data_IF_406251073174
#
_entry.id   IF_406251073174
#
_cell.length_a   1.000
_cell.length_b   1.000
_cell.length_c   1.000
_cell.angle_alpha   90.00
_cell.angle_beta   90.00
_cell.angle_gamma   90.00
#
_symmetry.space_group_name_H-M   'P 1'
#
loop_
_entity.id
_entity.type
_entity.pdbx_description
1 polymer ?
#
# COMPACT_ATOMS: atom_id res chain seq x y z
N UNK A 1 31.21 70.02 23.34
CA UNK A 1 31.84 68.39 24.05
C UNK A 1 30.73 67.62 24.72
N UNK A 2 30.80 66.66 23.38
CA UNK A 2 30.17 65.38 24.18
C UNK A 2 29.28 64.83 25.39
N UNK A 3 27.83 65.04 24.99
CA UNK A 3 27.49 63.34 24.57
C UNK A 3 27.15 62.87 26.10
N UNK A 4 26.49 62.62 26.42
CA UNK A 4 25.56 60.96 26.35
C UNK A 4 23.95 61.22 27.03
N UNK A 5 22.81 60.77 26.27
CA UNK A 5 21.53 60.24 25.88
C UNK A 5 21.45 59.08 26.00
N UNK A 6 20.85 58.55 27.36
CA UNK A 6 21.10 57.22 27.43
C UNK A 6 19.14 56.78 26.98
N UNK A 7 18.87 55.94 25.54
CA UNK A 7 18.03 55.83 25.29
C UNK A 7 17.73 54.35 25.75
N UNK A 8 16.96 54.27 26.73
CA UNK A 8 15.93 53.17 27.38
C UNK A 8 15.95 52.50 25.73
N UNK A 9 16.39 51.07 25.32
CA UNK A 9 15.75 50.07 24.52
C UNK A 9 14.81 48.95 25.23
N UNK A 10 13.89 49.23 25.09
CA UNK A 10 12.60 47.95 25.69
C UNK A 10 12.46 47.63 25.01
N UNK A 11 13.39 46.18 24.99
CA UNK A 11 12.98 45.37 24.10
C UNK A 11 11.87 44.55 24.41
N UNK A 12 10.92 44.39 23.30
CA UNK A 12 9.89 44.02 23.65
C UNK A 12 10.17 42.29 22.93
N UNK A 13 10.44 41.10 23.67
CA UNK A 13 10.63 40.34 23.54
C UNK A 13 9.60 39.79 23.51
N UNK A 14 9.28 39.32 21.83
CA UNK A 14 7.71 38.93 20.99
C UNK A 14 8.54 36.89 21.42
N UNK A 15 7.30 36.57 23.12
CA UNK A 15 7.56 35.64 23.58
C UNK A 15 6.39 34.45 22.12
N UNK A 16 6.78 34.60 21.25
CA UNK A 16 5.95 32.95 20.66
C UNK A 16 5.97 32.48 21.67
N UNK A 17 4.36 31.90 21.65
CA UNK A 17 3.88 30.97 22.72
C UNK A 17 4.53 29.80 22.01
N UNK A 18 5.79 28.99 22.50
CA UNK A 18 5.71 27.83 22.49
C UNK A 18 4.57 26.87 22.78
N UNK A 19 4.16 26.59 21.51
CA UNK A 19 3.29 25.70 21.14
C UNK A 19 3.63 24.44 21.89
N UNK A 20 3.80 23.81 23.06
CA UNK A 20 3.99 22.42 23.72
C UNK A 20 3.32 21.33 22.16
N UNK A 21 4.97 21.05 21.64
CA UNK A 21 4.26 19.52 20.58
C UNK A 21 3.23 18.48 21.15
N UNK A 22 2.70 18.29 20.61
CA UNK A 22 1.38 17.61 21.06
C UNK A 22 2.15 16.03 20.32
N UNK A 23 2.36 14.72 21.29
CA UNK A 23 2.70 13.39 21.07
C UNK A 23 1.42 12.62 21.12
N UNK A 24 1.15 11.52 20.20
CA UNK A 24 0.23 10.69 20.00
C UNK A 24 -0.08 9.36 20.84
N UNK A 25 1.68 9.55 21.07
CA UNK A 25 2.43 8.08 21.23
C UNK A 25 1.20 7.79 22.83
N UNK A 26 1.26 8.73 23.57
CA UNK A 26 0.61 8.05 24.98
C UNK A 26 -0.59 9.16 25.21
N UNK A 27 -1.23 9.15 23.93
CA UNK A 27 -2.80 10.05 24.01
C UNK A 27 -3.73 8.57 23.33
N UNK A 28 -4.00 7.75 24.22
CA UNK A 28 -5.28 6.81 23.30
C UNK A 28 -6.19 7.06 23.20
N UNK A 29 -6.79 8.56 23.80
CA UNK A 29 -8.31 9.20 23.06
C UNK A 29 -7.88 9.62 21.49
N UNK A 30 -6.51 10.26 21.27
CA UNK A 30 -6.44 10.35 19.83
C UNK A 30 -5.82 8.67 18.96
N UNK A 31 -5.50 8.30 19.68
CA UNK A 31 -5.10 7.25 19.13
C UNK A 31 -6.20 6.13 18.48
N UNK A 32 -7.47 6.24 19.82
CA UNK A 32 -8.83 5.69 18.82
C UNK A 32 -9.78 6.66 17.59
N UNK A 33 -9.06 7.74 17.97
CA UNK A 33 -9.82 8.39 16.13
C UNK A 33 -9.14 8.00 15.42
N UNK A 34 -7.41 7.76 15.37
CA UNK A 34 -6.76 7.64 14.16
C UNK A 34 -7.36 6.36 13.91
N UNK A 35 -7.33 5.15 14.83
CA UNK A 35 -8.17 4.22 14.13
C UNK A 35 -9.21 4.13 13.26
N UNK A 36 -10.20 4.85 14.28
CA UNK A 36 -11.82 5.30 13.53
C UNK A 36 -11.24 6.18 12.14
N UNK A 37 -10.70 6.79 12.10
CA UNK A 37 -10.92 7.24 10.41
C UNK A 37 -10.03 6.55 9.74
N UNK A 38 -9.10 5.52 10.17
CA UNK A 38 -8.41 4.68 9.03
C UNK A 38 -9.26 3.64 8.68
N UNK A 39 -9.85 3.01 9.98
CA UNK A 39 -10.85 2.04 9.49
C UNK A 39 -12.12 2.12 8.70
N UNK A 40 -12.99 3.53 8.70
CA UNK A 40 -13.67 4.33 8.01
C UNK A 40 -13.00 4.35 6.39
N UNK A 41 -11.89 5.13 6.80
CA UNK A 41 -10.68 5.03 4.91
C UNK A 41 -10.95 3.72 3.94
N UNK A 42 -10.79 2.17 4.94
CA UNK A 42 -10.01 1.44 4.27
C UNK A 42 -11.41 0.64 3.92
N UNK A 43 -12.61 1.06 5.17
CA UNK A 43 -13.97 0.82 4.66
C UNK A 43 -14.77 1.57 3.58
N UNK A 44 -14.09 2.47 2.69
CA UNK A 44 -14.64 3.38 1.64
C UNK A 44 -15.86 4.40 2.33
N UNK A 45 -15.97 4.37 3.55
CA UNK A 45 -17.12 5.45 4.50
C UNK A 45 -15.86 6.85 4.31
N UNK A 46 -15.44 7.41 3.45
CA UNK A 46 -14.60 8.72 3.46
C UNK A 46 -15.51 9.92 4.07
N UNK A 47 -16.89 9.70 4.13
CA UNK A 47 -17.38 11.22 5.12
C UNK A 47 -17.00 10.87 6.34
N UNK A 48 -17.56 9.77 7.01
CA UNK A 48 -17.28 9.34 8.16
C UNK A 48 -15.71 9.68 8.88
N UNK A 49 -14.79 9.40 7.74
CA UNK A 49 -13.22 9.33 8.01
C UNK A 49 -12.79 10.82 8.13
N UNK A 50 -13.48 11.59 6.98
CA UNK A 50 -13.20 13.02 7.26
C UNK A 50 -13.66 13.64 8.54
N UNK A 51 -14.67 13.34 8.57
CA UNK A 51 -15.64 13.99 9.88
C UNK A 51 -14.14 13.60 11.54
N UNK A 52 -14.01 12.59 11.42
CA UNK A 52 -13.01 12.30 12.03
C UNK A 52 -11.69 13.10 12.12
N UNK A 53 -11.33 12.85 10.99
CA UNK A 53 -9.81 13.75 10.64
C UNK A 53 -9.77 15.30 10.67
N UNK A 54 -10.92 15.47 10.73
CA UNK A 54 -10.95 17.15 10.44
C UNK A 54 -11.25 17.52 12.17
N UNK A 55 -12.01 16.79 13.59
CA UNK A 55 -11.72 16.53 14.43
C UNK A 55 -9.94 16.74 15.17
N UNK A 56 -8.92 15.35 14.78
CA UNK A 56 -8.22 15.53 14.97
C UNK A 56 -7.01 16.95 14.63
N UNK A 57 -8.08 16.95 13.26
CA UNK A 57 -6.68 18.39 12.57
C UNK A 57 -7.22 19.51 13.84
N UNK A 58 -8.25 20.17 14.04
CA UNK A 58 -8.37 20.88 14.94
C UNK A 58 -7.88 21.15 16.21
N UNK A 59 -7.65 19.49 16.72
CA UNK A 59 -7.07 19.34 17.80
C UNK A 59 -5.70 19.83 17.88
N UNK A 60 -5.22 19.00 16.78
CA UNK A 60 -3.36 19.15 16.48
C UNK A 60 -3.31 19.55 14.95
N UNK A 61 -2.91 21.14 15.20
CA UNK A 61 -3.05 21.10 13.46
C UNK A 61 -1.54 21.36 13.07
N UNK A 62 -0.86 21.28 13.53
CA UNK A 62 0.76 21.03 13.37
C UNK A 62 1.29 19.87 13.75
N UNK A 63 0.49 18.80 14.49
CA UNK A 63 0.92 16.95 14.30
C UNK A 63 0.83 16.57 13.16
N UNK A 64 1.72 15.89 12.47
CA UNK A 64 1.49 15.72 10.96
C UNK A 64 0.20 14.56 11.04
N UNK A 65 0.12 13.79 11.93
CA UNK A 65 -1.10 12.65 11.97
C UNK A 65 -2.61 13.50 10.81
N UNK A 66 -3.14 13.67 11.24
CA UNK A 66 -4.15 14.83 10.37
C UNK A 66 -3.66 15.06 8.97
N UNK A 67 -2.30 15.66 8.46
CA UNK A 67 -2.40 15.64 6.86
C UNK A 67 -2.42 14.16 6.33
N UNK A 68 -1.52 13.40 7.18
CA UNK A 68 -1.45 11.97 6.87
C UNK A 68 -2.63 11.39 6.42
N UNK A 69 -3.67 11.44 7.48
CA UNK A 69 -4.86 10.81 7.23
C UNK A 69 -5.57 11.44 6.19
N UNK A 70 -5.88 12.39 5.88
CA UNK A 70 -6.37 13.23 4.61
C UNK A 70 -5.48 12.41 3.68
N UNK A 71 -4.45 12.55 3.50
CA UNK A 71 -4.10 11.58 2.07
C UNK A 71 -4.40 10.62 1.53
N UNK A 72 -4.52 9.46 2.85
CA UNK A 72 -5.03 8.17 2.65
C UNK A 72 -6.23 8.61 2.00
N UNK A 73 -7.15 9.16 2.98
CA UNK A 73 -8.54 9.05 2.25
C UNK A 73 -8.38 9.86 1.21
N UNK A 74 -7.85 10.59 0.49
CA UNK A 74 -7.98 10.70 -0.92
C UNK A 74 -7.47 9.62 -1.83
N UNK A 75 -6.37 9.10 -1.35
CA UNK A 75 -6.03 7.72 -2.35
C UNK A 75 -6.91 6.72 -2.14
N UNK A 76 -7.54 6.27 -1.35
CA UNK A 76 -8.23 5.47 -1.33
C UNK A 76 -9.73 5.49 -2.36
N UNK A 77 -10.29 7.00 -1.59
CA UNK A 77 -11.23 7.52 -2.70
C UNK A 77 -11.83 7.13 -4.05
N UNK A 78 -9.92 7.66 -4.22
CA UNK A 78 -9.75 7.66 -6.13
C UNK A 78 -9.39 6.33 -6.29
N UNK A 79 -9.04 5.46 -5.59
CA UNK A 79 -8.46 4.04 -5.87
C UNK A 79 -9.23 3.66 -7.02
N UNK A 80 -8.22 2.55 -8.32
CA UNK A 80 -6.85 3.16 -8.25
C UNK A 80 -6.11 4.82 -8.73
N UNK A 81 -5.71 5.09 -7.71
CA UNK A 81 -5.01 6.56 -7.76
C UNK A 81 -3.80 6.33 -9.09
N UNK A 82 -4.46 7.05 -9.75
CA UNK A 82 -3.17 7.22 -11.39
C UNK A 82 -2.64 8.84 -11.32
N UNK A 83 -1.70 8.66 -12.12
CA UNK A 83 -0.62 9.78 -12.27
C UNK A 83 -1.72 11.00 -12.87
N UNK A 84 -1.14 12.28 -13.23
CA UNK A 84 -1.80 13.21 -14.05
C UNK A 84 -2.88 13.60 -13.65
N UNK A 85 -3.72 13.51 -12.59
CA UNK A 85 -5.00 14.09 -11.93
C UNK A 85 -4.94 15.04 -10.51
N UNK A 86 -5.55 15.58 -10.45
CA UNK A 86 -5.71 16.80 -9.25
C UNK A 86 -5.84 15.70 -8.29
N UNK A 87 -6.36 14.62 -7.81
CA UNK A 87 -6.07 13.93 -6.69
C UNK A 87 -4.96 13.76 -6.09
N UNK A 88 -4.33 13.04 -7.15
CA UNK A 88 -2.97 12.77 -6.89
C UNK A 88 -1.72 13.96 -6.72
N UNK A 89 -2.08 15.10 -7.37
CA UNK A 89 -1.33 16.36 -6.88
C UNK A 89 -1.40 16.37 -4.95
N UNK A 90 -2.89 16.34 -4.58
CA UNK A 90 -3.46 16.70 -3.57
C UNK A 90 -2.57 15.36 -2.53
N UNK A 91 -2.42 14.42 -3.24
CA UNK A 91 -2.42 13.18 -2.04
C UNK A 91 -0.83 13.54 -2.04
N UNK A 92 0.26 14.15 -2.95
CA UNK A 92 1.74 14.27 -2.92
C UNK A 92 1.87 15.58 -1.95
N UNK A 93 1.20 16.27 -2.60
CA UNK A 93 1.27 17.71 -1.38
C UNK A 93 1.23 17.45 0.02
N UNK A 94 0.17 16.44 0.25
CA UNK A 94 0.07 16.03 1.64
C UNK A 94 0.78 15.17 2.53
N UNK A 95 1.31 14.30 1.62
CA UNK A 95 2.07 13.76 2.19
C UNK A 95 3.63 14.32 2.25
N UNK A 96 4.29 15.31 1.54
CA UNK A 96 5.00 16.05 1.89
C UNK A 96 5.27 16.96 2.66
N UNK A 97 3.50 17.97 3.06
CA UNK A 97 2.91 18.41 3.95
C UNK A 97 3.62 17.55 5.42
N UNK A 98 3.18 16.53 5.58
CA UNK A 98 2.93 15.44 6.71
C UNK A 98 4.62 15.12 6.98
N UNK A 99 5.41 14.87 5.68
CA UNK A 99 6.84 15.02 6.29
C UNK A 99 7.15 16.10 6.77
N UNK A 100 7.55 17.23 6.04
CA UNK A 100 7.60 18.55 6.34
C UNK A 100 7.53 19.17 7.98
N UNK A 101 6.54 18.67 8.41
CA UNK A 101 5.56 18.61 9.89
C UNK A 101 6.43 17.40 10.88
N UNK A 102 6.63 16.07 10.35
CA UNK A 102 7.59 15.26 11.07
C UNK A 102 9.21 15.56 10.52
N UNK A 103 9.53 16.36 10.06
CA UNK A 103 10.92 17.12 10.29
C UNK A 103 11.37 17.98 11.66
N UNK A 104 10.01 18.76 11.65
CA UNK A 104 10.20 19.63 12.85
C UNK A 104 9.89 18.97 13.96
N UNK A 105 9.19 17.68 14.10
CA UNK A 105 9.04 16.65 15.84
C UNK A 105 10.26 16.29 15.84
N UNK A 106 10.85 15.97 14.70
CA UNK A 106 12.42 14.83 14.97
C UNK A 106 13.27 16.36 15.85
N UNK A 107 12.80 17.24 15.59
CA UNK A 107 14.14 17.93 16.53
C UNK A 107 13.85 18.11 18.14
N UNK A 108 13.17 17.49 18.55
CA UNK A 108 12.64 17.37 19.78
C UNK A 108 12.75 15.70 20.36
N UNK A 109 13.31 15.58 21.49
CA UNK A 109 13.83 13.70 21.80
C UNK A 109 11.95 13.59 22.37
N UNK A 110 11.06 14.46 22.74
CA UNK A 110 10.05 13.59 23.30
C UNK A 110 8.85 12.73 22.29
N UNK A 111 9.25 13.83 21.10
CA UNK A 111 8.08 13.50 19.78
C UNK A 111 9.72 13.07 18.62
N UNK A 112 10.78 12.41 18.80
CA UNK A 112 11.19 11.97 18.03
C UNK A 112 10.96 10.95 16.90
N UNK A 113 10.50 10.08 17.97
CA UNK A 113 10.06 9.17 17.71
C UNK A 113 8.88 8.88 16.14
N UNK A 114 7.83 9.31 16.42
CA UNK A 114 6.89 10.09 15.62
C UNK A 114 7.57 11.10 14.61
N UNK A 115 8.06 11.56 14.78
CA UNK A 115 8.87 12.26 13.65
C UNK A 115 9.82 11.44 12.66
N UNK A 116 10.18 10.32 12.92
CA UNK A 116 10.98 9.41 12.38
C UNK A 116 9.99 8.82 11.98
N UNK A 117 8.85 8.24 12.65
CA UNK A 117 7.43 7.52 11.96
C UNK A 117 7.03 8.25 10.64
N UNK A 118 6.88 9.65 10.78
CA UNK A 118 5.86 9.86 9.74
C UNK A 118 6.61 10.63 8.77
N UNK A 119 7.95 10.58 8.69
CA UNK A 119 9.27 10.80 7.91
C UNK A 119 9.20 9.75 6.78
N UNK A 120 9.06 9.05 7.76
CA UNK A 120 9.43 7.04 7.01
C UNK A 120 8.37 6.85 6.47
N UNK A 121 7.12 7.48 6.63
CA UNK A 121 5.83 6.54 5.74
C UNK A 121 5.01 7.35 5.09
N UNK A 122 5.67 8.72 5.37
CA UNK A 122 4.76 9.81 4.41
C UNK A 122 5.56 9.82 3.17
N UNK A 123 7.04 9.35 3.07
CA UNK A 123 7.53 9.49 1.78
C UNK A 123 7.37 7.86 1.27
N UNK A 124 7.48 6.56 2.28
CA UNK A 124 7.04 5.35 1.75
C UNK A 124 5.41 5.18 0.93
N UNK A 125 4.34 5.72 1.63
CA UNK A 125 3.29 6.16 0.70
C UNK A 125 3.19 6.50 -0.56
N UNK A 126 4.37 7.77 -0.43
CA UNK A 126 4.19 8.46 -1.90
C UNK A 126 5.82 7.95 -3.19
N UNK A 127 6.55 6.77 -2.28
CA UNK A 127 6.99 5.50 -3.05
C UNK A 127 6.42 5.01 -3.83
N UNK A 128 5.58 4.32 -2.58
CA UNK A 128 4.24 3.48 -3.02
C UNK A 128 3.46 3.75 -4.71
N UNK A 129 3.17 5.01 -4.28
CA UNK A 129 2.31 5.72 -5.08
C UNK A 129 3.07 5.72 -6.79
N UNK A 130 4.15 6.56 -6.52
CA UNK A 130 4.91 6.21 -7.68
C UNK A 130 5.11 4.83 -7.94
N UNK A 131 5.69 3.77 -7.89
CA UNK A 131 6.37 2.46 -7.68
C UNK A 131 5.14 1.88 -8.42
N UNK A 132 3.62 1.90 -7.78
CA UNK A 132 2.85 1.13 -8.23
C UNK A 132 2.36 1.79 -9.82
N UNK A 133 2.69 2.86 -9.89
CA UNK A 133 2.48 3.85 -11.25
C UNK A 133 3.67 3.78 -12.85
N UNK A 134 4.31 2.90 -12.07
CA UNK A 134 5.61 3.01 -12.91
C UNK A 134 6.78 4.14 -13.13
N UNK A 135 6.02 4.82 -12.37
CA UNK A 135 7.46 6.08 -12.12
C UNK A 135 9.04 6.15 -11.44
N UNK A 136 9.62 4.81 -11.26
CA UNK A 136 10.59 4.52 -10.30
C UNK A 136 11.47 5.87 -10.25
N UNK A 137 11.48 6.46 -10.98
CA UNK A 137 13.08 7.93 -11.13
C UNK A 137 12.37 9.09 -9.93
N UNK A 138 10.88 8.99 -9.87
CA UNK A 138 10.10 9.67 -8.23
C UNK A 138 10.75 8.89 -7.18
N UNK A 139 11.38 7.84 -7.22
CA UNK A 139 11.07 7.23 -5.77
C UNK A 139 12.74 7.70 -5.24
N UNK A 140 13.39 7.11 -6.32
CA UNK A 140 15.23 7.58 -6.37
C UNK A 140 15.50 8.60 -5.24
N UNK A 141 14.63 9.47 -5.35
CA UNK A 141 15.49 10.88 -4.17
C UNK A 141 14.91 10.54 -2.73
N UNK A 142 13.90 9.90 -2.22
CA UNK A 142 13.34 9.16 -0.89
C UNK A 142 14.28 7.95 -0.59
N UNK A 143 14.95 7.27 -1.54
CA UNK A 143 15.14 5.87 -0.90
C UNK A 143 16.55 6.02 -0.01
N UNK A 144 17.64 6.50 0.06
CA UNK A 144 18.39 6.68 1.08
C UNK A 144 17.74 7.37 2.59
N UNK A 145 16.60 8.27 2.47
CA UNK A 145 16.53 8.76 3.77
C UNK A 145 15.53 7.72 4.41
N UNK A 146 14.49 7.12 3.47
CA UNK A 146 13.80 5.99 3.79
C UNK A 146 15.00 4.73 4.63
N UNK A 147 15.93 4.55 4.18
CA UNK A 147 16.74 3.31 4.31
C UNK A 147 17.38 3.65 6.08
N UNK A 148 17.82 5.04 5.96
CA UNK A 148 17.97 5.27 7.48
C UNK A 148 17.07 5.16 8.39
N UNK A 149 15.99 6.08 7.99
CA UNK A 149 14.60 5.94 9.05
C UNK A 149 14.44 4.98 9.63
N UNK A 150 14.64 3.41 8.62
CA UNK A 150 13.93 2.05 8.86
C UNK A 150 14.89 1.44 9.53
N UNK A 151 16.33 1.76 9.57
CA UNK A 151 17.56 1.87 10.76
C UNK A 151 17.37 2.05 11.76
N UNK A 152 16.84 3.55 11.94
CA UNK A 152 16.32 4.33 13.35
C UNK A 152 15.26 3.31 13.93
N UNK A 153 14.32 3.29 13.41
CA UNK A 153 13.30 1.94 13.76
C UNK A 153 13.47 1.13 13.91
N UNK A 154 14.76 0.05 13.87
CA UNK A 154 15.12 -1.11 14.58
C UNK A 154 15.68 -1.02 15.55
N UNK A 155 16.51 0.68 16.16
CA UNK A 155 16.20 0.43 17.23
C UNK A 155 15.15 0.69 18.22
N UNK A 156 14.35 1.43 17.65
CA UNK A 156 12.90 1.81 18.46
C UNK A 156 11.95 1.17 18.54
N UNK A 157 11.52 0.17 17.83
CA UNK A 157 10.33 -0.79 17.98
C UNK A 157 9.66 -1.29 19.04
N UNK A 158 10.56 -1.53 20.31
CA UNK A 158 10.06 -2.05 21.13
C UNK A 158 9.61 -0.69 22.09
N UNK A 159 10.02 0.50 21.90
CA UNK A 159 9.18 1.97 22.61
C UNK A 159 8.40 1.92 21.41
N UNK A 160 8.49 1.95 20.44
CA UNK A 160 6.89 2.38 19.37
C UNK A 160 6.71 1.30 18.37
N UNK A 161 5.68 0.61 18.53
CA UNK A 161 5.18 -0.74 17.44
C UNK A 161 4.78 -0.44 16.73
N UNK A 162 4.54 1.05 16.21
CA UNK A 162 4.40 1.02 14.65
C UNK A 162 5.59 0.43 13.68
N UNK A 163 7.11 0.32 14.42
CA UNK A 163 8.37 -0.12 13.22
C UNK A 163 8.36 -0.99 13.21
N UNK A 164 7.60 -2.17 14.36
CA UNK A 164 7.60 -3.59 13.95
C UNK A 164 7.24 -3.74 12.07
N UNK A 165 6.07 -2.99 11.54
CA UNK A 165 5.94 -3.23 10.18
C UNK A 165 7.44 -2.86 9.40
N UNK A 166 7.80 -1.67 9.24
CA UNK A 166 8.85 -1.59 8.44
C UNK A 166 9.91 -2.40 9.04
N UNK A 167 10.49 -2.53 10.35
CA UNK A 167 11.03 -3.60 10.26
C UNK A 167 11.32 -5.25 10.01
N UNK A 168 9.85 -5.59 10.13
CA UNK A 168 9.47 -6.69 9.42
C UNK A 168 9.09 -6.79 7.99
N UNK A 169 9.10 -5.65 7.02
CA UNK A 169 9.20 -5.62 5.52
C UNK A 169 10.74 -5.78 5.58
N UNK A 170 11.40 -4.95 5.78
CA UNK A 170 12.66 -4.58 5.97
C UNK A 170 13.37 -6.11 5.80
N UNK A 171 13.65 -6.60 7.37
CA UNK A 171 14.01 -8.14 7.17
C UNK A 171 13.00 -9.34 6.25
N UNK A 172 12.58 -9.03 5.61
CA UNK A 172 11.80 -10.19 4.31
C UNK A 172 12.07 -9.89 3.45
N UNK A 173 12.18 -8.82 2.91
CA UNK A 173 12.39 -8.32 1.43
C UNK A 173 13.74 -8.08 1.27
N UNK A 174 14.38 -7.63 2.11
CA UNK A 174 16.06 -7.74 1.95
C UNK A 174 16.48 -8.96 1.36
N UNK A 175 16.27 -10.20 1.80
CA UNK A 175 16.66 -11.32 1.34
C UNK A 175 15.48 -11.60 0.15
N UNK A 176 14.31 -11.89 0.43
CA UNK A 176 13.55 -12.43 -0.48
C UNK A 176 13.37 -11.66 -1.83
N UNK A 177 13.55 -10.71 -2.12
CA UNK A 177 13.42 -9.93 -3.11
C UNK A 177 15.00 -10.01 -4.44
N UNK A 178 16.34 -10.10 -3.51
CA UNK A 178 17.52 -10.63 -4.41
C UNK A 178 17.14 -12.08 -4.84
N UNK A 179 16.48 -12.72 -4.35
CA UNK A 179 16.56 -14.20 -4.56
C UNK A 179 15.26 -14.55 -5.23
N UNK A 180 14.18 -13.55 -5.68
CA UNK A 180 13.33 -13.68 -6.87
C UNK A 180 13.70 -13.01 -7.90
N UNK A 181 14.65 -11.97 -7.70
CA UNK A 181 15.51 -11.15 -8.87
C UNK A 181 16.93 -11.15 -8.73
N UNK A 182 17.79 -11.71 -8.93
CA UNK A 182 19.50 -12.22 -8.65
C UNK A 182 19.97 -10.75 -9.50
N UNK A 183 19.21 -10.22 -10.01
CA UNK A 183 20.10 -9.26 -10.74
C UNK A 183 20.54 -7.52 -9.61
N UNK A 184 19.79 -7.90 -8.73
CA UNK A 184 19.61 -6.87 -7.37
C UNK A 184 20.62 -7.34 -6.14
N UNK A 185 21.11 -8.72 -6.34
CA UNK A 185 21.99 -9.22 -5.63
C UNK A 185 23.16 -8.10 -5.49
N UNK A 186 24.00 -7.51 -5.77
CA UNK A 186 25.26 -6.96 -6.49
C UNK A 186 24.84 -5.82 -5.47
N UNK A 187 23.82 -5.02 -5.65
CA UNK A 187 23.34 -3.71 -4.64
C UNK A 187 23.48 -3.85 -3.06
N UNK A 188 23.18 -5.14 -2.53
CA UNK A 188 22.66 -5.12 -1.27
C UNK A 188 24.03 -5.36 -0.16
N UNK A 189 25.26 -4.89 -1.26
CA UNK A 189 26.53 -5.63 -0.20
C UNK A 189 26.81 -4.87 1.00
N UNK A 190 26.30 -3.48 1.18
CA UNK A 190 26.01 -2.52 1.89
C UNK A 190 25.45 -2.25 2.85
N UNK A 191 24.07 -2.94 2.67
CA UNK A 191 22.64 -2.83 3.59
C UNK A 191 23.02 -3.69 4.49
N UNK A 192 22.06 -3.81 5.55
CA UNK A 192 21.90 -4.80 6.58
C UNK A 192 21.27 -6.05 6.57
N UNK A 193 21.91 -7.20 6.62
CA UNK A 193 21.53 -8.55 6.41
C UNK A 193 20.14 -8.54 7.14
N UNK A 194 19.18 -9.31 6.18
CA UNK A 194 17.74 -9.64 6.41
C UNK A 194 17.71 -10.91 7.56
N UNK A 195 16.34 -11.11 7.87
CA UNK A 195 15.87 -12.90 8.06
C UNK A 195 14.40 -12.81 7.75
N UNK A 196 14.04 -13.92 7.34
CA UNK A 196 12.76 -13.36 6.53
C UNK A 196 11.47 -14.56 7.74
N UNK A 197 12.47 -14.94 8.52
CA UNK A 197 11.10 -15.35 9.16
C UNK A 197 10.74 -14.35 10.44
N UNK A 198 11.73 -13.82 11.02
CA UNK A 198 12.24 -12.74 11.91
C UNK A 198 10.90 -11.65 11.36
N UNK A 199 10.99 -11.52 10.28
CA UNK A 199 9.82 -10.50 9.57
C UNK A 199 8.80 -11.19 9.03
N UNK A 200 8.32 -12.00 9.07
CA UNK A 200 6.97 -12.58 8.96
C UNK A 200 6.60 -12.49 10.62
N UNK A 201 7.63 -13.02 11.43
CA UNK A 201 7.06 -12.32 13.18
C UNK A 201 6.85 -11.28 13.36
N UNK A 202 7.61 -10.52 13.04
CA UNK A 202 7.47 -8.86 13.20
C UNK A 202 6.10 -8.51 12.47
N UNK A 203 5.80 -8.47 11.38
CA UNK A 203 4.49 -8.27 10.91
C UNK A 203 3.36 -9.05 11.60
N UNK A 204 3.78 -10.15 12.07
CA UNK A 204 2.52 -10.78 12.53
C UNK A 204 2.36 -10.07 13.70
N UNK A 205 3.45 -9.27 14.47
CA UNK A 205 3.30 -8.77 15.96
C UNK A 205 2.68 -7.28 15.48
N UNK A 206 2.76 -6.96 14.25
CA UNK A 206 2.63 -5.32 13.90
C UNK A 206 1.03 -5.52 13.51
N UNK A 207 0.44 -6.53 12.84
CA UNK A 207 -0.64 -6.52 12.54
C UNK A 207 -1.55 -6.61 13.93
N UNK A 208 -1.44 -7.20 15.15
CA UNK A 208 -1.90 -7.69 16.62
C UNK A 208 -2.12 -6.45 16.95
N UNK A 209 -1.18 -5.39 17.02
CA UNK A 209 -0.57 -4.28 18.14
C UNK A 209 -0.49 -2.66 17.48
N UNK A 210 -0.15 -3.21 16.41
CA UNK A 210 0.07 -1.07 16.09
C UNK A 210 -1.44 -1.02 15.69
N UNK A 211 -1.98 1.18 15.35
CA UNK A 211 -2.81 1.56 15.14
C UNK A 211 -3.18 1.57 13.71
N UNK A 212 -1.63 2.64 13.08
CA UNK A 212 -1.61 3.24 12.31
C UNK A 212 -1.52 2.40 10.99
N UNK A 213 -0.26 1.20 10.91
CA UNK A 213 -0.09 0.53 9.94
C UNK A 213 -0.74 -0.88 10.37
N UNK A 214 -1.89 -1.40 11.05
CA UNK A 214 -2.46 -2.37 11.16
C UNK A 214 -2.70 -3.35 10.19
N UNK A 215 -3.55 -2.39 8.89
CA UNK A 215 -4.30 -2.56 7.75
C UNK A 215 -3.34 -3.20 6.64
N UNK A 216 -1.94 -2.20 6.61
CA UNK A 216 -0.70 -2.23 5.68
C UNK A 216 -0.02 -3.50 6.11
N UNK A 217 -0.13 -4.10 7.26
CA UNK A 217 0.51 -5.48 7.88
C UNK A 217 -0.06 -6.45 7.77
N UNK A 218 -1.06 -6.22 7.54
CA UNK A 218 -2.14 -7.39 7.41
C UNK A 218 -2.35 -7.43 5.65
N UNK A 219 -2.84 -6.98 4.96
CA UNK A 219 -2.39 -6.66 3.31
C UNK A 219 -0.70 -7.14 2.96
N UNK A 220 -0.17 -6.41 3.43
CA UNK A 220 1.72 -6.99 3.00
C UNK A 220 1.62 -8.50 3.60
N UNK A 221 1.48 -9.12 4.64
CA UNK A 221 1.70 -10.12 5.16
C UNK A 221 0.35 -10.90 3.72
N UNK A 222 -0.62 -10.72 3.46
CA UNK A 222 -0.97 -12.05 2.56
C UNK A 222 -0.44 -11.64 1.23
N UNK A 223 -0.13 -10.47 0.39
CA UNK A 223 0.82 -10.54 -0.30
C UNK A 223 2.11 -10.91 -0.35
N UNK A 224 3.10 -11.07 0.69
CA UNK A 224 4.31 -12.04 0.93
C UNK A 224 3.58 -13.35 0.70
N UNK A 225 2.71 -14.14 1.63
CA UNK A 225 2.07 -15.79 1.83
C UNK A 225 2.17 -15.45 -0.19
N UNK A 226 0.89 -14.53 -1.12
CA UNK A 226 0.97 -14.83 -1.98
C UNK A 226 1.94 -14.90 -3.07
N UNK A 227 2.76 -14.21 -3.02
CA UNK A 227 3.90 -13.54 -4.09
C UNK A 227 5.11 -14.35 -4.02
N UNK A 228 5.50 -14.83 -2.46
CA UNK A 228 6.68 -14.63 -2.29
C UNK A 228 6.82 -16.31 -1.68
N UNK A 229 5.95 -16.38 -0.66
CA UNK A 229 5.86 -17.86 0.23
C UNK A 229 5.53 -19.08 -0.98
N UNK A 230 4.56 -18.22 -2.65
CA UNK A 230 3.92 -19.29 -2.65
C UNK A 230 2.56 -20.10 -2.40
N UNK A 231 2.11 -19.74 -0.92
CA UNK A 231 1.78 -20.20 0.13
C UNK A 231 -0.41 -19.48 -0.49
N UNK A 232 -0.92 -20.24 -1.33
CA UNK A 232 -2.59 -19.67 -1.07
C UNK A 232 -3.16 -19.85 -0.34
N UNK A 233 -2.79 -20.70 0.85
CA UNK A 233 -4.29 -21.28 1.90
C UNK A 233 -3.74 -20.11 2.90
N UNK A 234 -2.34 -19.87 3.13
CA UNK A 234 -1.91 -18.50 4.05
C UNK A 234 -2.41 -16.94 3.62
N UNK A 235 -2.17 -17.00 2.13
CA UNK A 235 -2.64 -15.87 1.39
C UNK A 235 -3.81 -15.49 1.91
N UNK A 236 -5.14 -16.82 1.86
CA UNK A 236 -6.41 -16.37 1.75
C UNK A 236 -6.83 -16.17 3.35
N UNK A 237 -6.57 -16.77 4.56
CA UNK A 237 -6.92 -16.09 5.59
C UNK A 237 -6.33 -14.53 6.46
N UNK A 238 -5.40 -14.21 5.69
CA UNK A 238 -5.02 -12.94 5.89
C UNK A 238 -5.84 -11.96 4.45
N UNK A 239 -6.68 -12.15 3.96
CA UNK A 239 -7.22 -11.54 2.51
C UNK A 239 -8.85 -11.72 2.82
N UNK A 240 -8.86 -13.01 3.73
CA UNK A 240 -10.24 -12.94 4.28
C UNK A 240 -10.65 -12.10 5.34
N UNK A 241 -9.52 -11.70 6.28
CA UNK A 241 -9.86 -11.19 7.58
C UNK A 241 -9.91 -9.51 6.73
N UNK A 242 -9.04 -9.19 5.88
CA UNK A 242 -9.25 -7.74 5.34
C UNK A 242 -10.74 -7.43 4.68
N UNK A 243 -11.43 -8.64 3.80
CA UNK A 243 -12.46 -8.19 3.11
C UNK A 243 -13.55 -8.49 4.75
N UNK A 244 -13.42 -9.23 5.80
CA UNK A 244 -14.04 -9.05 6.25
C UNK A 244 -14.56 -7.74 7.31
N UNK A 245 -12.91 -7.51 7.72
CA UNK A 245 -13.15 -6.09 8.28
C UNK A 245 -13.55 -4.58 7.65
N UNK A 246 -13.35 -4.77 5.87
CA UNK A 246 -13.27 -3.68 5.16
C UNK A 246 -14.32 -4.47 4.02
N UNK A 247 -15.62 -5.05 3.54
CA UNK A 247 -16.21 -5.36 2.76
C UNK A 247 -16.16 -4.72 1.97
N UNK A 248 -16.68 -2.93 1.97
CA UNK A 248 -16.66 -2.30 0.64
C UNK A 248 -15.61 -1.60 -0.37
N UNK A 249 -14.35 -2.46 0.24
CA UNK A 249 -13.28 -1.97 -0.08
C UNK A 249 -12.88 -2.56 -1.49
N UNK A 250 -12.48 -2.31 -2.72
CA UNK A 250 -12.93 -2.65 -4.23
C UNK A 250 -11.20 -3.72 -4.05
N UNK A 251 -10.05 -2.67 -3.37
CA UNK A 251 -9.06 -4.12 -4.08
C UNK A 251 -8.69 -4.75 -3.34
N UNK A 252 -9.35 -4.91 -1.65
CA UNK A 252 -9.48 -6.34 -1.03
C UNK A 252 -10.43 -7.57 -1.18
N UNK A 253 -11.64 -6.82 -2.06
CA UNK A 253 -12.25 -7.65 -2.98
C UNK A 253 -11.69 -8.55 -3.97
N UNK A 254 -11.38 -7.38 -4.99
CA UNK A 254 -10.33 -8.09 -5.67
C UNK A 254 -8.72 -9.18 -5.56
N UNK A 255 -8.12 -8.86 -4.29
CA UNK A 255 -7.44 -9.50 -3.82
C UNK A 255 -8.03 -10.64 -3.11
N UNK A 256 -8.54 -10.49 -2.60
CA UNK A 256 -9.33 -11.92 -2.05
C UNK A 256 -9.73 -12.49 -3.53
N UNK A 257 -10.67 -12.03 -4.32
CA UNK A 257 -11.28 -13.00 -5.37
C UNK A 257 -10.10 -13.72 -6.52
N UNK A 258 -8.98 -12.90 -6.87
CA UNK A 258 -7.70 -13.58 -7.49
C UNK A 258 -7.19 -14.66 -6.30
N UNK A 259 -6.92 -14.97 -5.19
CA UNK A 259 -6.52 -15.72 -4.68
C UNK A 259 -7.52 -17.04 -4.06
N UNK A 260 -8.83 -16.84 -4.53
CA UNK A 260 -9.96 -17.73 -4.25
C UNK A 260 -10.29 -18.45 -5.85
N UNK A 261 -9.81 -17.92 -6.58
CA UNK A 261 -9.92 -18.21 -8.20
C UNK A 261 -8.56 -19.55 -8.41
N UNK A 262 -7.30 -19.23 -8.32
CA UNK A 262 -6.26 -19.88 -7.85
C UNK A 262 -6.43 -20.84 -6.98
N UNK A 263 -7.35 -20.91 -5.97
CA UNK A 263 -7.74 -22.06 -5.03
C UNK A 263 -8.65 -22.62 -5.45
N UNK A 264 -9.49 -22.67 -6.96
CA UNK A 264 -10.46 -22.95 -7.40
C UNK A 264 -11.98 -23.07 -6.77
N UNK A 265 -11.58 -22.09 -5.91
CA UNK A 265 -13.10 -21.90 -4.75
C UNK A 265 -14.00 -21.29 -5.34
N UNK A 266 -14.63 -22.20 -6.52
CA UNK A 266 -16.01 -21.07 -7.05
C UNK A 266 -17.02 -20.71 -6.57
N UNK A 267 -17.38 -21.02 -5.86
CA UNK A 267 -18.59 -21.09 -4.61
C UNK A 267 -18.92 -19.78 -3.98
N UNK A 268 -16.98 -19.90 -3.27
CA UNK A 268 -17.38 -18.42 -2.97
C UNK A 268 -16.53 -17.42 -3.94
N UNK A 269 -16.19 -17.26 -4.44
CA UNK A 269 -16.16 -16.16 -5.87
C UNK A 269 -17.78 -15.99 -6.34
N UNK A 270 -18.21 -17.12 -6.92
CA UNK A 270 -19.82 -16.46 -7.03
C UNK A 270 -20.42 -15.41 -5.73
N UNK A 271 -20.41 -15.90 -4.91
CA UNK A 271 -20.75 -15.13 -3.57
C UNK A 271 -20.52 -13.98 -3.84
N UNK A 272 -19.40 -13.53 -3.49
CA UNK A 272 -18.27 -12.66 -3.89
C UNK A 272 -18.89 -11.55 -5.18
N UNK A 273 -19.19 -11.92 -6.36
CA UNK A 273 -19.60 -11.56 -7.64
C UNK A 273 -21.16 -10.60 -7.29
N UNK A 274 -21.46 -11.61 -6.63
CA UNK A 274 -22.95 -10.98 -6.35
C UNK A 274 -22.93 -9.97 -5.47
N UNK A 275 -21.83 -9.56 -4.15
CA UNK A 275 -21.87 -8.49 -3.80
C UNK A 275 -21.39 -7.71 -4.64
N UNK A 276 -20.26 -7.71 -5.64
CA UNK A 276 -20.29 -6.40 -6.31
C UNK A 276 -20.99 -6.45 -7.78
N UNK A 277 -21.63 -6.85 -7.46
CA UNK A 277 -22.64 -6.70 -8.98
C UNK A 277 -23.06 -5.14 -9.15
N UNK A 278 -23.85 -4.50 -7.56
CA UNK A 278 -23.83 -2.98 -7.35
C UNK A 278 -22.56 -2.18 -8.12
N UNK A 279 -21.38 -2.59 -7.81
CA UNK A 279 -20.06 -1.53 -7.90
C UNK A 279 -19.83 -1.70 -9.65
N UNK A 280 -19.90 -0.09 -9.99
CA UNK A 280 -19.93 0.26 -11.66
C UNK A 280 -18.53 1.14 -11.83
N UNK A 281 -17.62 1.23 -10.90
CA UNK A 281 -16.35 1.61 -11.11
C UNK A 281 -15.75 0.69 -12.13
N UNK A 282 -14.66 1.17 -12.98
CA UNK A 282 -14.19 0.68 -13.94
C UNK A 282 -13.14 -0.53 -13.23
N UNK A 283 -12.64 -0.24 -12.06
CA UNK A 283 -11.94 -0.93 -11.35
C UNK A 283 -12.06 -2.44 -11.45
N UNK A 284 -14.23 -2.49 -10.45
CA UNK A 284 -14.83 -3.19 -10.16
C UNK A 284 -15.24 -4.45 -11.83
N UNK A 285 -15.44 -3.60 -12.29
CA UNK A 285 -15.46 -4.39 -13.47
C UNK A 285 -14.61 -5.33 -13.95
N UNK A 286 -13.67 -4.33 -14.04
CA UNK A 286 -12.15 -5.38 -14.55
C UNK A 286 -12.19 -6.31 -14.03
N UNK A 287 -12.10 -6.36 -12.08
CA UNK A 287 -12.52 -7.80 -11.88
C UNK A 287 -13.16 -8.41 -11.88
N UNK A 288 -14.81 -8.17 -11.99
CA UNK A 288 -15.52 -9.12 -12.34
C UNK A 288 -15.36 -9.99 -13.70
N UNK A 289 -15.46 -8.89 -14.48
CA UNK A 289 -14.61 -9.54 -16.00
C UNK A 289 -13.33 -10.63 -15.80
N UNK A 290 -12.73 -10.32 -15.10
CA UNK A 290 -11.26 -11.74 -14.74
C UNK A 290 -11.92 -12.69 -14.28
N UNK A 291 -12.59 -12.39 -13.19
CA UNK A 291 -13.14 -13.75 -12.51
C UNK A 291 -14.33 -13.94 -13.62
N UNK A 292 -14.70 -13.68 -14.21
CA UNK A 292 -16.00 -14.20 -15.08
C UNK A 292 -15.21 -15.14 -16.51
N UNK A 293 -14.01 -14.13 -17.01
CA UNK A 293 -13.40 -14.77 -17.63
C UNK A 293 -12.41 -16.13 -17.22
N UNK A 294 -11.77 -15.94 -15.92
CA UNK A 294 -11.69 -17.23 -15.47
C UNK A 294 -12.41 -18.55 -15.10
N UNK A 295 -13.73 -18.57 -14.41
CA UNK A 295 -14.63 -19.79 -14.26
C UNK A 295 -14.80 -19.92 -15.96
N UNK A 296 -15.10 -19.02 -16.70
CA UNK A 296 -15.67 -19.94 -18.26
C UNK A 296 -14.45 -20.73 -18.70
N UNK A 297 -13.21 -20.16 -18.32
CA UNK A 297 -12.18 -21.20 -18.83
C UNK A 297 -12.14 -22.55 -17.97
N UNK A 298 -11.57 -22.38 -16.61
CA UNK A 298 -11.47 -23.73 -15.54
C UNK A 298 -12.35 -24.02 -15.17
N UNK A 299 -13.82 -23.95 -15.13
CA UNK A 299 -14.91 -23.96 -14.47
C UNK A 299 -16.00 -24.62 -15.50
N UNK A 300 -16.07 -23.88 -16.55
CA UNK A 300 -17.01 -23.74 -17.09
C UNK A 300 -16.66 -24.98 -18.45
N UNK A 301 -15.46 -24.84 -19.07
CA UNK A 301 -14.81 -25.32 -20.45
C UNK A 301 -14.87 -24.39 -21.74
N UNK A 302 -15.73 -23.05 -21.41
CA UNK A 302 -16.01 -22.30 -22.06
C UNK A 302 -15.30 -21.34 -23.05
N UNK A 303 -14.29 -21.80 -23.91
CA UNK A 303 -13.41 -21.47 -24.12
C UNK A 303 -13.52 -20.18 -24.85
N UNK A 304 -14.51 -19.59 -25.78
CA UNK A 304 -14.89 -18.39 -26.22
C UNK A 304 -15.56 -17.65 -25.67
N UNK A 305 -16.09 -17.79 -24.25
CA UNK A 305 -16.39 -16.77 -23.45
C UNK A 305 -15.56 -16.47 -22.83
N UNK A 306 -14.25 -17.27 -22.32
CA UNK A 306 -13.08 -17.40 -21.98
C UNK A 306 -12.28 -16.51 -22.30
N UNK A 307 -12.49 -16.68 -23.46
CA UNK A 307 -11.44 -15.91 -24.88
C UNK A 307 -11.79 -14.38 -24.79
N UNK A 308 -13.23 -14.15 -25.00
CA UNK A 308 -14.07 -12.79 -25.31
C UNK A 308 -13.24 -11.74 -23.92
N UNK A 309 -13.52 -12.40 -22.84
CA UNK A 309 -13.39 -12.39 -21.44
C UNK A 309 -12.06 -11.66 -20.87
N UNK A 310 -11.33 -12.32 -21.29
CA UNK A 310 -9.60 -11.90 -21.62
C UNK A 310 -9.38 -10.75 -22.18
N UNK A 311 -9.65 -11.17 -23.29
CA UNK A 311 -9.29 -9.94 -24.63
C UNK A 311 -10.24 -8.77 -23.43
N UNK A 312 -11.17 -8.63 -23.46
CA UNK A 312 -12.23 -7.42 -22.73
C UNK A 312 -11.19 -6.93 -21.21
N UNK A 313 -10.44 -7.90 -20.61
CA UNK A 313 -10.01 -7.35 -19.91
C UNK A 313 -8.48 -6.76 -19.86
N UNK A 314 -7.69 -7.32 -20.58
CA UNK A 314 -6.69 -6.87 -20.93
C UNK A 314 -6.54 -5.16 -21.38
N UNK A 315 -7.74 -5.40 -22.37
CA UNK A 315 -8.18 -4.09 -22.39
C UNK A 315 -8.42 -2.56 -21.47
N UNK A 316 -9.00 -3.45 -20.57
CA UNK A 316 -9.55 -2.51 -19.34
C UNK A 316 -8.93 -2.39 -18.74
N UNK A 317 -7.63 -2.90 -18.47
CA UNK A 317 -6.15 -2.82 -17.86
C UNK A 317 -5.21 -1.92 -18.21
N UNK A 318 -5.31 -1.94 -19.79
CA UNK A 318 -4.21 -1.17 -20.17
C UNK A 318 -4.87 0.84 -19.82
N UNK A 319 -6.26 1.32 -19.18
CA UNK A 319 -6.70 2.35 -18.87
C UNK A 319 -6.40 3.10 -17.60
N UNK A 320 -5.66 1.64 -16.84
CA UNK A 320 -5.08 1.81 -15.49
C UNK A 320 -2.88 1.58 -15.47
N UNK A 321 -2.98 1.41 -16.64
CA UNK A 321 -1.21 1.11 -16.60
C UNK A 321 -1.06 0.01 -15.85
N UNK A 322 0.55 0.17 -15.54
CA UNK A 322 1.04 -0.61 -15.11
C UNK A 322 0.66 -1.00 -13.23
N UNK A 323 -0.18 -0.11 -12.71
CA UNK A 323 -0.83 -0.17 -11.24
C UNK A 323 -2.25 -2.17 -12.27
N UNK A 324 -2.31 -2.33 -12.88
CA UNK A 324 -3.51 -3.17 -13.29
C UNK A 324 -2.34 -4.55 -14.47
N UNK A 325 -0.88 -4.04 -14.17
CA UNK A 325 -0.45 -5.39 -14.69
C UNK A 325 -0.34 -6.80 -14.62
N UNK A 326 -0.54 -6.87 -12.95
CA UNK A 326 -1.11 -8.34 -12.50
C UNK A 326 -2.17 -8.70 -12.85
N UNK A 327 -3.26 -8.39 -13.54
CA UNK A 327 -4.48 -8.46 -14.15
C UNK A 327 -4.40 -8.47 -15.79
N UNK A 328 -3.77 -8.06 -16.43
CA UNK A 328 -3.24 -8.06 -17.76
C UNK A 328 -2.08 -9.19 -17.95
N UNK A 329 -1.32 -9.77 -16.89
CA UNK A 329 -0.82 -10.76 -16.80
C UNK A 329 -1.28 -12.23 -17.02
N UNK A 330 -2.35 -12.29 -15.98
CA UNK A 330 -3.71 -13.15 -16.02
C UNK A 330 -4.57 -13.53 -17.80
N UNK A 331 -4.66 -12.36 -17.83
CA UNK A 331 -5.42 -12.07 -19.29
C UNK A 331 -4.64 -12.97 -20.51
N UNK A 332 -3.68 -12.33 -20.78
CA UNK A 332 -2.26 -12.85 -21.51
C UNK A 332 -2.02 -14.59 -21.16
N UNK A 333 -2.06 -15.15 -20.04
CA UNK A 333 -1.63 -16.63 -19.91
C UNK A 333 -2.79 -17.12 -20.06
N UNK A 334 -4.20 -16.43 -19.39
CA UNK A 334 -5.66 -16.89 -19.85
C UNK A 334 -5.44 -17.23 -21.48
N UNK A 335 -5.26 -16.19 -22.40
CA UNK A 335 -4.71 -16.57 -23.98
C UNK A 335 -4.26 -17.17 -24.54
N UNK A 336 -3.13 -17.16 -23.52
CA UNK A 336 -2.10 -18.39 -23.81
C UNK A 336 -2.59 -19.99 -23.84
N UNK A 337 -2.82 -20.22 -22.74
CA UNK A 337 -3.61 -21.60 -22.63
C UNK A 337 -4.87 -21.85 -23.78
N UNK A 338 -5.69 -20.78 -23.92
CA UNK A 338 -6.46 -21.58 -25.50
C UNK A 338 -5.89 -21.45 -26.37
N UNK A 339 -5.08 -20.81 -26.88
CA UNK A 339 -4.18 -20.85 -27.96
C UNK A 339 -3.40 -22.06 -28.40
N UNK A 340 -2.85 -22.64 -27.00
CA UNK A 340 -2.33 -24.15 -26.82
C UNK A 340 -3.42 -25.62 -27.01
N UNK A 341 -4.23 -24.93 -26.52
CA UNK A 341 -5.34 -25.82 -26.62
C UNK A 341 -6.19 -25.96 -28.19
N UNK A 342 -5.86 -24.93 -28.93
CA UNK A 342 -6.24 -25.02 -30.69
C UNK A 342 -5.31 -25.33 -31.20
N UNK A 343 -3.96 -26.14 -30.88
CA UNK A 343 -2.67 -26.07 -31.56
C UNK A 343 -1.86 -24.98 -32.33
N UNK A 344 -2.26 -23.58 -31.42
CA UNK A 344 -1.79 -22.19 -32.07
C UNK A 344 -0.31 -21.74 -31.60
N UNK A 345 0.57 -23.01 -31.21
CA UNK A 345 1.57 -22.96 -30.76
C UNK A 345 2.50 -21.41 -30.92
N UNK A 346 2.43 -20.83 -31.93
CA UNK A 346 3.62 -19.63 -31.59
C UNK A 346 2.76 -18.69 -31.16
N UNK A 347 1.30 -18.54 -31.28
CA UNK A 347 0.17 -17.64 -30.94
C UNK A 347 0.57 -17.40 -29.07
N UNK A 348 0.45 -18.80 -28.84
CA UNK A 348 0.12 -19.07 -27.09
C UNK A 348 1.74 -18.81 -26.43
N UNK A 349 2.78 -19.14 -27.39
CA UNK A 349 4.24 -18.42 -26.82
C UNK A 349 4.14 -17.04 -26.66
N UNK A 350 3.46 -15.88 -27.63
CA UNK A 350 4.14 -14.77 -27.68
C UNK A 350 2.83 -14.59 -26.72
N UNK A 351 1.89 -14.91 -25.99
CA UNK A 351 0.70 -14.60 -24.89
C UNK A 351 1.72 -14.91 -23.26
N UNK A 352 2.21 -15.72 -23.80
CA UNK A 352 3.39 -15.99 -22.40
C UNK A 352 4.33 -15.14 -22.15
N UNK A 353 4.91 -14.94 -24.00
CA UNK A 353 6.16 -13.78 -23.24
C UNK A 353 5.82 -12.64 -22.73
N UNK A 354 4.19 -12.30 -23.18
CA UNK A 354 3.50 -11.11 -23.06
C UNK A 354 3.20 -11.15 -21.17
N UNK A 355 3.11 -12.14 -20.96
CA UNK A 355 2.66 -11.80 -19.27
C UNK A 355 3.87 -11.98 -18.58
N UNK A 356 4.93 -12.82 -18.90
CA UNK A 356 6.31 -12.94 -18.58
C UNK A 356 6.85 -11.25 -18.50
N UNK A 357 6.97 -10.44 -18.99
CA UNK A 357 7.23 -8.69 -18.85
C UNK A 357 6.31 -7.81 -18.11
N UNK A 358 5.06 -8.69 -17.51
CA UNK A 358 3.80 -7.82 -16.73
C UNK A 358 4.60 -8.24 -15.29
N UNK A 359 4.31 -9.49 -15.10
CA UNK A 359 4.59 -10.28 -13.94
C UNK A 359 5.75 -11.05 -13.59
N UNK A 360 6.88 -11.33 -12.47
CA UNK A 360 7.22 -12.40 -12.01
C UNK A 360 6.76 -13.33 -11.23
N UNK A 361 5.74 -13.17 -10.91
CA UNK A 361 4.93 -14.34 -9.87
C UNK A 361 4.29 -15.48 -10.44
N UNK A 362 5.23 -16.34 -9.75
CA UNK A 362 4.44 -18.03 -10.10
C UNK A 362 3.35 -18.60 -10.30
N UNK A 363 2.72 -17.96 -9.41
CA UNK A 363 0.93 -18.81 -9.27
C UNK A 363 0.53 -18.11 -10.06
N UNK A 364 0.72 -16.76 -11.32
CA UNK A 364 0.46 -17.00 -12.29
C UNK A 364 0.97 -17.56 -13.50
N UNK A 365 2.54 -17.09 -13.18
CA UNK A 365 2.96 -17.85 -14.54
C UNK A 365 3.53 -19.75 -14.69
N UNK A 366 3.17 -19.67 -13.64
CA UNK A 366 3.25 -21.57 -13.65
C UNK A 366 1.79 -21.89 -13.58
N UNK A 367 0.85 -21.46 -13.82
CA UNK A 367 -0.80 -21.77 -13.84
C UNK A 367 -1.25 -22.11 -15.59
#
# INVERSE_FOLDING_TARGET
>A
MQRFLAIGLLGMLCWTPIFSQVSYLHRPDLLEKVASALGNTYNFAFDEARVTQKELLHATPNHPAPMFLEALIIYWEHFPLLPDNTASDRFVHLMDRSVELAEELIKNEETYQEGIFFDLFGRAFKAMFWADNGKTGKVIPDLGIMYRRTKEGFEMKDQFVEFYFSTGLYNYYIEAYPEAHPVYKPLLSFMQEGDKQLGLEQLNHAINHTVYLKVEALHFMSLIQLKYEEDLPSAAVYARRLHHDYPDNIYYQGHLLTILLHQHSYVEVQEMLRIMEGQKDPWSEMIRTLAEAFMAEKQSGNDLLAGEGYQKLMKSADSFGPFADVYAAMAYLGLSRLNEQKGLEREAHEYARKASKLTAYRFILDE
#
